data_IF_867437085330
#
_entry.id   IF_867437085330
#
_cell.length_a   1.000
_cell.length_b   1.000
_cell.length_c   1.000
_cell.angle_alpha   90.00
_cell.angle_beta   90.00
_cell.angle_gamma   90.00
#
_symmetry.space_group_name_H-M   'P 1'
#
loop_
_entity.id
_entity.type
_entity.pdbx_description
1 polymer ?
#
# COMPACT_ATOMS: atom_id res chain seq x y z
N UNK A 1 45.18 11.28 7.59
CA UNK A 1 44.56 10.42 6.93
C UNK A 1 43.66 9.53 8.19
N UNK A 2 42.33 9.99 8.24
CA UNK A 2 41.69 9.54 9.07
C UNK A 2 40.75 8.68 8.41
N UNK A 3 40.89 7.30 9.08
CA UNK A 3 40.02 5.74 8.66
C UNK A 3 39.38 5.51 9.26
N UNK A 4 37.65 6.67 9.12
CA UNK A 4 36.90 6.11 9.39
C UNK A 4 35.73 4.56 9.40
N UNK A 5 36.59 3.78 10.18
CA UNK A 5 35.95 2.53 10.51
C UNK A 5 34.47 2.20 10.67
N UNK A 6 33.62 1.90 10.00
CA UNK A 6 32.09 1.53 9.80
C UNK A 6 32.05 0.30 10.43
N UNK A 7 31.69 0.47 12.16
CA UNK A 7 31.45 -0.46 12.70
C UNK A 7 29.79 -0.93 12.88
N UNK A 8 29.01 -1.22 11.78
CA UNK A 8 27.50 -1.12 11.77
C UNK A 8 27.21 -2.49 11.54
N UNK A 9 27.51 -3.91 12.03
CA UNK A 9 26.83 -4.94 11.64
C UNK A 9 25.40 -4.99 12.62
N UNK A 10 24.70 -4.23 12.01
CA UNK A 10 23.35 -4.43 12.82
C UNK A 10 22.83 -5.93 12.41
N UNK A 11 22.72 -7.28 13.46
CA UNK A 11 21.94 -8.38 13.44
C UNK A 11 20.49 -8.07 13.39
N UNK A 12 20.12 -7.66 12.49
CA UNK A 12 19.14 -7.36 12.13
C UNK A 12 17.92 -8.54 12.27
N UNK A 13 17.52 -9.44 13.67
CA UNK A 13 16.98 -10.50 13.88
C UNK A 13 15.69 -10.78 13.03
N UNK A 14 15.72 -11.59 11.98
CA UNK A 14 14.87 -11.75 10.90
C UNK A 14 13.77 -12.80 11.57
N UNK A 15 12.88 -12.17 12.23
CA UNK A 15 11.36 -11.99 12.82
C UNK A 15 10.70 -12.94 11.30
N UNK A 16 10.02 -14.49 11.67
CA UNK A 16 9.41 -14.66 10.93
C UNK A 16 8.15 -13.81 10.19
N UNK A 17 7.08 -13.43 11.27
CA UNK A 17 6.82 -11.89 10.84
C UNK A 17 7.00 -10.88 9.50
N UNK A 18 8.50 -10.39 10.18
CA UNK A 18 9.26 -9.50 9.05
C UNK A 18 9.00 -10.10 7.85
N UNK A 19 9.71 -11.75 7.62
CA UNK A 19 9.53 -12.09 5.77
C UNK A 19 7.91 -11.95 5.63
N UNK A 20 6.84 -12.14 6.11
CA UNK A 20 5.59 -12.36 6.13
C UNK A 20 5.18 -11.27 5.62
N UNK A 21 5.33 -10.15 6.05
CA UNK A 21 5.21 -8.54 5.80
C UNK A 21 6.23 -8.50 4.51
N UNK A 22 6.73 -8.70 4.47
CA UNK A 22 7.44 -7.97 2.73
C UNK A 22 6.77 -9.04 2.03
N UNK A 23 6.47 -10.26 1.78
CA UNK A 23 5.42 -10.85 0.92
C UNK A 23 4.31 -10.55 0.78
N UNK A 24 3.76 -9.78 2.05
CA UNK A 24 2.27 -8.95 1.53
C UNK A 24 2.82 -7.80 0.95
N UNK A 25 3.80 -7.39 1.46
CA UNK A 25 3.87 -5.59 0.16
C UNK A 25 4.29 -6.22 -1.04
N UNK A 26 4.83 -7.35 -1.40
CA UNK A 26 5.42 -7.85 -2.81
C UNK A 26 3.88 -8.05 -3.66
N UNK A 27 3.02 -9.23 -2.86
CA UNK A 27 1.62 -9.63 -3.60
C UNK A 27 0.41 -7.89 -3.32
N UNK A 28 0.89 -7.48 -2.84
CA UNK A 28 -0.12 -6.18 -2.69
C UNK A 28 0.43 -5.29 -3.89
N UNK A 29 1.44 -5.02 -4.01
CA UNK A 29 2.12 -4.17 -5.21
C UNK A 29 1.89 -4.94 -6.35
N UNK A 30 2.03 -6.06 -6.38
CA UNK A 30 1.21 -7.02 -7.68
C UNK A 30 -0.14 -6.85 -8.22
N UNK A 31 -0.80 -7.03 -6.71
CA UNK A 31 -2.58 -6.91 -7.13
C UNK A 31 -2.86 -5.36 -7.46
N UNK A 32 -2.03 -4.46 -6.81
CA UNK A 32 -2.27 -2.76 -7.00
C UNK A 32 -2.33 -2.75 -9.01
N UNK A 33 -1.18 -3.19 -9.45
CA UNK A 33 -0.39 -3.09 -11.04
C UNK A 33 -1.65 -3.64 -11.53
N UNK A 34 -2.61 -4.92 -11.45
CA UNK A 34 -3.28 -5.59 -11.73
C UNK A 34 -4.66 -4.33 -12.20
N UNK A 35 -5.05 -4.11 -10.96
CA UNK A 35 -6.28 -3.42 -10.73
C UNK A 35 -6.07 -1.79 -11.08
N UNK A 36 -5.08 -1.65 -11.07
CA UNK A 36 -4.49 -0.35 -11.86
C UNK A 36 -4.71 -0.22 -13.30
N UNK A 37 -4.43 -1.71 -14.19
CA UNK A 37 -4.24 -1.41 -15.59
C UNK A 37 -5.89 -1.41 -15.70
N UNK A 38 -7.10 -2.52 -15.21
CA UNK A 38 -8.30 -2.71 -14.96
C UNK A 38 -8.97 -1.32 -14.87
N UNK A 39 -8.59 -0.63 -14.60
CA UNK A 39 -9.33 0.84 -14.15
C UNK A 39 -9.11 1.56 -14.81
N UNK A 40 -8.17 2.21 -15.68
CA UNK A 40 -7.34 2.42 -16.36
C UNK A 40 -8.18 2.06 -17.71
N UNK A 41 -8.37 0.90 -18.40
CA UNK A 41 -9.03 0.23 -19.48
C UNK A 41 -10.33 0.55 -18.96
N UNK A 42 -10.89 0.35 -18.32
CA UNK A 42 -12.53 0.91 -17.72
C UNK A 42 -13.05 2.21 -18.08
N UNK A 43 -11.48 2.89 -17.40
CA UNK A 43 -12.09 4.38 -17.62
C UNK A 43 -12.16 4.88 -19.31
N UNK A 44 -11.21 4.34 -19.91
CA UNK A 44 -11.30 4.45 -21.49
C UNK A 44 -12.45 4.19 -22.15
N UNK A 45 -12.69 2.94 -21.68
CA UNK A 45 -14.29 2.38 -22.46
C UNK A 45 -15.54 3.15 -21.88
N UNK A 46 -15.16 4.54 -20.44
CA UNK A 46 -16.33 5.49 -20.49
C UNK A 46 -16.55 6.54 -21.16
N UNK A 47 -15.26 6.77 -21.57
CA UNK A 47 -15.09 7.95 -22.28
C UNK A 47 -15.27 8.05 -23.98
N UNK A 48 -15.08 6.77 -24.67
CA UNK A 48 -15.23 5.68 -25.89
C UNK A 48 -16.20 5.33 -26.31
N UNK A 49 -17.13 4.57 -25.25
CA UNK A 49 -18.36 3.38 -25.12
C UNK A 49 -18.30 2.35 -25.78
N UNK A 50 -17.34 1.96 -26.62
CA UNK A 50 -16.71 0.92 -27.31
C UNK A 50 -16.13 -0.37 -27.00
N UNK A 51 -16.03 -0.32 -25.60
CA UNK A 51 -14.85 -1.49 -25.26
C UNK A 51 -16.68 -2.48 -23.85
N UNK A 52 -17.01 -1.40 -23.52
CA UNK A 52 -17.47 -1.93 -22.35
C UNK A 52 -19.36 -1.17 -22.33
N UNK A 53 -20.26 -1.21 -22.25
CA UNK A 53 -21.61 -0.76 -21.72
C UNK A 53 -21.66 0.46 -20.71
N UNK A 54 -21.98 1.41 -20.39
CA UNK A 54 -21.72 2.07 -19.20
C UNK A 54 -22.55 1.80 -18.25
N UNK A 55 -23.24 0.79 -18.05
CA UNK A 55 -23.61 0.51 -16.33
C UNK A 55 -22.78 -0.37 -16.20
N UNK A 56 -21.71 -1.35 -16.67
CA UNK A 56 -21.01 -1.92 -16.33
C UNK A 56 -19.53 -1.50 -15.86
N UNK A 57 -19.46 -0.09 -16.97
CA UNK A 57 -17.94 0.59 -16.68
C UNK A 57 -18.26 1.17 -15.15
N UNK A 58 -19.51 1.75 -14.81
CA UNK A 58 -19.70 2.23 -13.45
C UNK A 58 -19.42 1.34 -12.92
N UNK A 59 -20.11 0.53 -12.72
CA UNK A 59 -20.16 -0.65 -11.72
C UNK A 59 -18.50 -1.30 -11.26
N UNK A 60 -17.55 -1.56 -12.55
CA UNK A 60 -16.00 -1.75 -12.17
C UNK A 60 -15.68 -0.61 -11.41
N UNK A 61 -15.75 0.52 -11.90
CA UNK A 61 -15.49 1.85 -11.19
C UNK A 61 -15.66 2.06 -9.70
N UNK A 62 -16.99 2.02 -8.95
CA UNK A 62 -17.25 1.52 -8.04
C UNK A 62 -16.43 0.39 -7.26
N UNK A 63 -16.56 -0.76 -7.88
CA UNK A 63 -16.27 -1.91 -6.58
C UNK A 63 -14.59 -2.00 -6.57
N UNK A 64 -13.95 -1.63 -7.63
CA UNK A 64 -12.70 -1.47 -7.98
C UNK A 64 -11.65 -0.70 -6.68
N UNK A 65 -12.46 0.91 -7.22
CA UNK A 65 -12.26 1.73 -6.79
C UNK A 65 -11.61 1.41 -5.35
N UNK A 66 -12.81 0.98 -4.50
CA UNK A 66 -12.63 0.38 -3.01
C UNK A 66 -11.53 -0.59 -2.71
N UNK A 67 -11.55 -1.67 -3.60
CA UNK A 67 -10.56 -2.37 -3.12
C UNK A 67 -9.27 -1.76 -3.54
N UNK A 68 -9.05 -0.91 -4.53
CA UNK A 68 -7.52 -0.44 -4.82
C UNK A 68 -7.57 0.38 -4.14
N UNK A 69 -8.02 1.15 -3.18
CA UNK A 69 -7.75 2.23 -1.82
C UNK A 69 -7.56 1.22 -0.59
N UNK A 70 -8.07 0.15 -0.66
CA UNK A 70 -7.81 -0.85 0.34
C UNK A 70 -6.22 -1.85 -0.19
N UNK A 71 -6.02 -2.06 -1.13
CA UNK A 71 -4.55 -2.78 -1.48
C UNK A 71 -3.57 -1.45 -1.51
N UNK A 72 -4.05 -0.41 -1.56
CA UNK A 72 -2.88 0.84 -1.76
C UNK A 72 -2.39 1.51 -0.09
N UNK A 73 -3.71 1.53 0.89
CA UNK A 73 -3.21 1.64 1.93
C UNK A 73 -2.22 0.47 2.95
N UNK A 74 -2.91 -0.55 2.33
CA UNK A 74 -1.87 -1.67 2.94
C UNK A 74 -0.69 -1.57 2.38
N UNK A 75 -0.41 -1.39 1.30
CA UNK A 75 1.19 -1.16 1.05
C UNK A 75 1.93 -0.07 0.89
N UNK A 76 1.02 1.19 1.04
CA UNK A 76 1.95 2.28 1.71
C UNK A 76 2.11 2.22 3.39
N UNK A 77 1.00 1.53 3.76
CA UNK A 77 1.44 1.57 5.70
C UNK A 77 2.79 0.37 5.89
N UNK A 78 2.74 -0.47 5.53
CA UNK A 78 3.64 -1.77 5.43
C UNK A 78 5.14 -0.86 4.42
N UNK A 79 4.92 -0.05 3.47
CA UNK A 79 6.10 0.43 2.91
C UNK A 79 6.48 1.17 3.69
N UNK A 80 5.68 2.13 4.66
CA UNK A 80 6.16 3.31 4.91
C UNK A 80 6.66 2.81 6.88
N UNK A 81 6.20 1.98 7.16
CA UNK A 81 6.81 1.54 8.84
C UNK A 81 8.51 0.86 8.09
N UNK A 82 8.21 -0.29 7.33
CA UNK A 82 9.58 0.02 6.57
C UNK A 82 10.85 0.89 6.38
N UNK A 83 10.20 1.65 6.38
CA UNK A 83 11.13 3.28 5.84
C UNK A 83 11.36 3.56 7.22
N UNK A 84 10.53 3.90 8.08
CA UNK A 84 10.83 4.08 9.60
C UNK A 84 11.94 3.21 10.22
N UNK A 85 11.52 2.29 10.22
CA UNK A 85 12.37 1.23 10.31
C UNK A 85 13.78 1.20 10.34
N UNK A 86 14.52 1.58 8.95
CA UNK A 86 15.37 2.06 8.25
C UNK A 86 16.26 3.19 8.47
N UNK A 87 15.15 3.76 9.70
CA UNK A 87 16.02 5.45 9.81
C UNK A 87 16.08 5.68 11.22
N UNK A 88 15.65 4.45 11.47
CA UNK A 88 15.46 4.34 13.30
C UNK A 88 14.69 5.50 14.05
N UNK A 89 13.62 6.28 13.21
CA UNK A 89 12.41 7.05 13.48
C UNK A 89 11.67 6.70 14.63
N UNK A 90 11.70 6.76 16.07
CA UNK A 90 10.50 6.96 16.95
C UNK A 90 10.72 5.60 17.40
N UNK A 91 10.21 5.32 18.80
CA UNK A 91 10.04 3.54 19.50
C UNK A 91 8.81 2.64 18.43
N UNK A 92 9.15 1.75 17.78
CA UNK A 92 8.78 1.05 17.17
C UNK A 92 7.28 1.44 17.27
N UNK A 93 6.62 0.89 18.76
CA UNK A 93 5.12 0.26 19.11
C UNK A 93 4.86 1.62 18.93
N UNK A 94 5.22 3.21 18.97
CA UNK A 94 4.56 4.24 18.87
C UNK A 94 4.38 4.40 17.43
N UNK A 95 5.22 4.26 16.63
CA UNK A 95 5.10 3.91 14.82
C UNK A 95 3.90 3.13 14.22
N UNK A 96 4.22 1.85 14.49
CA UNK A 96 3.03 0.99 14.46
C UNK A 96 1.61 1.16 14.82
N UNK A 97 1.67 1.62 16.24
CA UNK A 97 0.06 2.25 16.67
C UNK A 97 -0.20 3.76 15.52
N UNK A 98 0.40 4.48 15.61
CA UNK A 98 0.51 5.81 14.55
C UNK A 98 0.12 5.14 12.72
N UNK A 99 0.91 4.16 12.57
CA UNK A 99 0.23 3.96 11.09
C UNK A 99 -0.92 3.09 11.14
N UNK A 100 -1.30 2.51 12.60
CA UNK A 100 -2.47 1.77 12.27
C UNK A 100 -3.35 3.02 12.16
N UNK A 101 -3.24 3.83 13.35
CA UNK A 101 -4.72 4.86 13.40
C UNK A 101 -4.47 5.60 12.33
N UNK A 102 -3.54 5.88 11.41
CA UNK A 102 -3.66 6.42 10.12
C UNK A 102 -4.30 5.73 9.46
N UNK A 103 -3.90 4.35 8.93
CA UNK A 103 -4.73 3.18 8.16
C UNK A 103 -6.22 3.26 8.25
N UNK A 104 -6.72 3.47 9.50
CA UNK A 104 -8.03 3.17 9.96
C UNK A 104 -9.32 4.66 9.67
N UNK A 105 -7.96 5.56 9.95
CA UNK A 105 -8.91 6.92 9.49
C UNK A 105 -8.62 7.38 8.31
N UNK A 106 -7.96 6.73 7.73
CA UNK A 106 -7.66 7.00 6.16
C UNK A 106 -8.86 5.96 5.36
N UNK A 107 -9.12 4.91 5.43
CA UNK A 107 -9.89 3.94 5.45
C UNK A 107 -11.53 4.46 5.56
N UNK A 108 -11.81 4.82 6.78
CA UNK A 108 -13.03 5.54 7.49
C UNK A 108 -13.24 7.11 6.29
N UNK A 109 -12.61 7.98 6.22
CA UNK A 109 -12.85 8.67 5.79
C UNK A 109 -13.58 8.40 4.10
N UNK A 110 -12.26 7.30 3.28
CA UNK A 110 -13.23 7.07 1.94
C UNK A 110 -14.69 6.08 2.58
N UNK A 111 -14.94 5.47 3.20
CA UNK A 111 -16.28 4.98 3.91
C UNK A 111 -17.38 5.69 3.97
N UNK A 112 -16.78 7.06 4.16
CA UNK A 112 -17.81 8.23 4.63
C UNK A 112 -18.11 8.84 3.19
N UNK A 113 -16.95 9.52 2.57
CA UNK A 113 -17.70 10.17 1.14
C UNK A 113 -18.51 9.33 -0.07
N UNK A 114 -18.46 8.54 0.46
CA UNK A 114 -18.99 7.24 -0.51
C UNK A 114 -20.67 6.67 -0.41
#
# INVERSE_FOLDING_TARGET
MITIKWKGKLKVRRTKAGRILVKINRISAWMLLIFMIIFIISGYAWWNMTLLPLHLARRLHTELDLLLVFFFLVHVLISTRFTLARWRVGKSRLVDVLLLAAGISFFWLVLSIR
#
